data_IF_993900185135
#
_entry.id   IF_993900185135
#
_cell.length_a   1.000
_cell.length_b   1.000
_cell.length_c   1.000
_cell.angle_alpha   90.00
_cell.angle_beta   90.00
_cell.angle_gamma   90.00
#
_symmetry.space_group_name_H-M   'P 1'
#
loop_
_entity.id
_entity.type
_entity.pdbx_description
1 polymer ?
#
# COMPACT_ATOMS: atom_id res chain seq x y z
N UNK A 1 19.35 -9.37 9.96
CA UNK A 1 18.32 -8.90 9.28
C UNK A 1 16.80 -9.35 9.02
N UNK A 2 16.80 -10.47 9.75
CA UNK A 2 15.30 -10.73 9.41
C UNK A 2 14.14 -9.89 10.55
N UNK A 3 14.65 -9.33 11.11
CA UNK A 3 13.50 -8.14 12.28
C UNK A 3 13.37 -7.13 11.60
N UNK A 4 14.23 -6.65 10.59
CA UNK A 4 13.76 -5.54 9.59
C UNK A 4 12.67 -6.01 8.39
N UNK A 5 12.36 -7.00 7.85
CA UNK A 5 11.75 -7.65 7.30
C UNK A 5 9.91 -7.74 7.37
N UNK A 6 9.92 -8.06 9.02
CA UNK A 6 8.59 -7.68 9.50
C UNK A 6 8.20 -6.29 9.71
N UNK A 7 9.23 -6.09 10.55
CA UNK A 7 9.05 -4.11 10.40
C UNK A 7 8.44 -3.21 9.05
N UNK A 8 9.05 -3.46 8.27
CA UNK A 8 9.08 -3.33 6.96
C UNK A 8 7.64 -3.53 6.15
N UNK A 9 7.33 -4.46 6.76
CA UNK A 9 5.51 -5.35 5.79
C UNK A 9 4.59 -4.76 6.51
N UNK A 10 4.71 -4.48 8.52
CA UNK A 10 4.21 -4.00 8.64
C UNK A 10 3.66 -1.92 8.51
N UNK A 11 4.69 -1.79 8.53
CA UNK A 11 4.70 -0.25 8.16
C UNK A 11 4.37 -0.09 6.71
N UNK A 12 4.52 -1.23 5.55
CA UNK A 12 3.88 -1.05 4.24
C UNK A 12 2.15 -1.38 4.49
N UNK A 13 1.71 -2.12 5.22
CA UNK A 13 0.30 -3.01 5.73
C UNK A 13 0.01 -1.36 6.24
N UNK A 14 0.27 -0.83 6.71
CA UNK A 14 -0.50 0.53 7.40
C UNK A 14 -0.76 1.56 6.33
N UNK A 15 0.64 1.56 5.59
CA UNK A 15 0.59 2.47 4.58
C UNK A 15 -0.84 2.11 3.49
N UNK A 16 -0.75 0.58 3.41
CA UNK A 16 -1.58 0.21 2.22
C UNK A 16 -3.15 0.50 3.16
N UNK A 17 -3.32 0.52 4.08
CA UNK A 17 -4.77 0.49 4.79
C UNK A 17 -4.78 2.06 4.97
N UNK A 18 -4.39 2.83 4.91
CA UNK A 18 -4.18 4.63 4.27
C UNK A 18 -4.66 4.62 3.60
N UNK A 19 -4.22 3.83 1.91
CA UNK A 19 -4.19 4.21 1.05
C UNK A 19 -5.70 3.89 0.67
N UNK A 20 -6.13 2.44 1.44
CA UNK A 20 -7.42 1.96 0.78
C UNK A 20 -8.53 3.14 1.72
N UNK A 21 -8.38 3.77 2.87
CA UNK A 21 -9.11 4.42 3.49
C UNK A 21 -9.30 5.77 2.87
N UNK A 22 -8.17 6.75 2.25
CA UNK A 22 -8.05 7.31 1.16
C UNK A 22 -9.17 7.36 0.05
N UNK A 23 -8.92 6.18 -0.65
CA UNK A 23 -9.48 5.86 -1.82
C UNK A 23 -10.88 6.01 -1.47
N UNK A 24 -11.51 5.21 -0.08
CA UNK A 24 -12.51 5.01 -0.36
C UNK A 24 -13.44 6.33 0.12
N UNK A 25 -12.01 7.44 1.18
CA UNK A 25 -12.86 8.84 1.27
C UNK A 25 -13.47 9.85 0.04
N UNK A 26 -11.96 10.29 -1.03
CA UNK A 26 -12.30 10.42 -1.85
C UNK A 26 -12.80 9.71 -3.10
N UNK A 27 -13.45 8.82 -3.51
CA UNK A 27 -14.24 7.86 -4.47
C UNK A 27 -15.97 7.65 -3.85
N UNK A 28 -15.72 7.40 -2.64
CA UNK A 28 -17.02 7.05 -2.13
C UNK A 28 -17.64 7.95 -0.73
N UNK A 29 -16.67 8.70 -0.12
CA UNK A 29 -17.01 9.53 0.71
C UNK A 29 -17.24 10.87 0.68
N UNK A 30 -17.14 11.92 1.76
CA UNK A 30 -17.33 12.92 1.37
C UNK A 30 -15.98 13.87 0.69
N UNK A 31 -14.93 12.91 0.41
CA UNK A 31 -13.34 13.88 -0.34
C UNK A 31 -14.29 13.41 -1.76
N UNK A 32 -15.05 12.79 -2.35
CA UNK A 32 -16.26 12.92 -3.72
C UNK A 32 -16.19 13.94 -3.88
N UNK A 33 -17.16 14.91 -2.93
CA UNK A 33 -17.98 15.80 -3.31
C UNK A 33 -17.08 17.36 -3.23
N UNK A 34 -16.29 16.99 -2.24
CA UNK A 34 -15.18 18.32 -1.67
C UNK A 34 -13.79 18.92 -2.30
N UNK A 35 -13.32 17.50 -2.89
CA UNK A 35 -12.24 17.55 -3.54
C UNK A 35 -12.72 16.41 -5.08
N UNK A 36 -11.45 16.82 -5.63
CA UNK A 36 -11.60 16.12 -7.14
C UNK A 36 -11.46 14.39 -6.79
N UNK A 37 -11.97 13.49 -7.55
CA UNK A 37 -11.96 12.28 -7.72
C UNK A 37 -10.73 11.64 -8.43
N UNK A 38 -9.97 12.77 -9.02
CA UNK A 38 -8.64 12.24 -9.25
C UNK A 38 -7.85 12.34 -8.26
N UNK A 39 -7.97 12.43 -7.12
CA UNK A 39 -6.98 12.41 -5.51
C UNK A 39 -7.48 10.59 -5.21
N UNK A 40 -8.73 10.18 -5.17
CA UNK A 40 -8.85 8.96 -5.42
C UNK A 40 -8.20 7.99 -6.08
N UNK A 41 -8.16 8.19 -7.53
CA UNK A 41 -7.54 7.79 -8.46
C UNK A 41 -5.87 7.62 -8.43
N UNK A 42 -5.64 8.60 -7.99
CA UNK A 42 -4.14 8.78 -7.39
C UNK A 42 -3.71 8.06 -6.03
N UNK A 43 -4.45 7.73 -5.14
CA UNK A 43 -4.58 6.65 -4.12
C UNK A 43 -4.57 5.45 -4.27
N UNK A 44 -5.33 5.23 -5.24
CA UNK A 44 -5.34 4.17 -5.70
C UNK A 44 -4.40 3.33 -6.48
N UNK A 45 -3.31 4.15 -7.18
CA UNK A 45 -2.40 3.88 -8.11
C UNK A 45 -1.38 3.76 -7.24
N UNK A 46 -0.66 4.76 -6.16
CA UNK A 46 0.15 4.55 -4.47
C UNK A 46 -0.09 2.84 -4.61
N UNK A 47 -1.54 2.51 -3.95
CA UNK A 47 -1.54 1.57 -3.04
C UNK A 47 -1.44 0.30 -4.21
N UNK A 48 -1.57 0.37 -5.12
CA UNK A 48 -0.93 -0.27 -6.39
C UNK A 48 0.66 -0.65 -6.16
N UNK A 49 1.37 0.68 -6.20
CA UNK A 49 2.79 0.35 -6.38
C UNK A 49 3.31 -0.14 -4.94
N UNK A 50 2.32 0.15 -3.87
CA UNK A 50 2.67 -0.53 -1.91
C UNK A 50 2.82 -2.25 -2.23
N UNK A 51 1.43 -2.62 -3.12
CA UNK A 51 1.42 -4.10 -3.07
C UNK A 51 2.55 -4.86 -4.08
N UNK A 52 2.89 -4.25 -5.12
CA UNK A 52 3.96 -4.50 -6.02
C UNK A 52 5.26 -4.78 -4.91
N UNK A 53 5.73 -3.57 -4.21
CA UNK A 53 6.58 -3.68 -3.63
C UNK A 53 6.61 -4.76 -2.46
N UNK A 54 5.57 -5.00 -1.62
CA UNK A 54 5.32 -5.86 -0.50
C UNK A 54 5.76 -7.42 -1.58
N UNK A 55 4.95 -7.44 -2.48
CA UNK A 55 5.65 -8.85 -3.67
C UNK A 55 7.20 -8.84 -3.56
N UNK A 56 7.40 -8.16 -4.15
CA UNK A 56 9.04 -8.01 -4.53
C UNK A 56 9.45 -8.56 -3.34
N UNK A 57 9.41 -8.20 -1.99
CA UNK A 57 9.90 -8.11 -1.24
C UNK A 57 10.06 -9.05 -0.51
N UNK A 58 8.70 -9.91 -0.51
CA UNK A 58 8.42 -11.45 0.09
C UNK A 58 9.26 -12.56 -1.12
N UNK A 59 9.04 -12.12 -2.18
CA UNK A 59 9.75 -12.82 -3.17
C UNK A 59 10.89 -12.97 -2.77
N UNK A 60 11.78 -11.91 -2.88
CA UNK A 60 13.06 -11.64 -2.58
C UNK A 60 13.05 -12.36 -1.34
N UNK A 61 12.60 -12.35 0.04
CA UNK A 61 13.12 -12.71 1.28
C UNK A 61 13.18 -14.44 1.47
N UNK A 62 12.07 -14.70 0.25
CA UNK A 62 11.26 -16.17 0.19
C UNK A 62 12.70 -16.78 -0.63
N UNK A 63 13.35 -16.21 -1.92
CA UNK A 63 14.36 -16.35 -2.39
C UNK A 63 15.76 -17.14 -1.13
N UNK A 64 15.92 -15.72 -0.78
CA UNK A 64 17.25 -15.77 -0.06
C UNK A 64 16.84 -16.49 1.20
N UNK A 65 15.90 -16.82 1.73
CA UNK A 65 15.72 -17.85 2.74
C UNK A 65 15.84 -19.74 2.31
N UNK A 66 15.89 -19.84 0.99
CA UNK A 66 15.74 -21.43 0.25
C UNK A 66 17.46 -21.49 -0.39
N UNK A 67 17.95 -20.29 -0.41
CA UNK A 67 19.69 -20.45 -0.71
C UNK A 67 20.15 -20.92 0.51
#
# INVERSE_FOLDING_TARGET
MKHHYKLFMFVLTLLLLFQVYFAYYYILGEGAITTSPLFGVMSLGLGVVIVIIMISVHRQHKKNKKS
#
